data_IF_391728138779
#
_entry.id   IF_391728138779
#
_cell.length_a   1.000
_cell.length_b   1.000
_cell.length_c   1.000
_cell.angle_alpha   90.00
_cell.angle_beta   90.00
_cell.angle_gamma   90.00
#
_symmetry.space_group_name_H-M   'P 1'
#
loop_
_entity.id
_entity.type
_entity.pdbx_description
1 polymer ?
#
# COMPACT_ATOMS: atom_id res chain seq x y z
N UNK A 1 -14.27 -7.08 -17.80
CA UNK A 1 -13.76 -6.62 -16.49
C UNK A 1 -12.20 -6.68 -16.54
N UNK A 2 -11.86 -5.67 -16.71
CA UNK A 2 -10.51 -5.38 -16.80
C UNK A 2 -9.51 -5.10 -15.43
N UNK A 3 -8.38 -6.11 -15.00
CA UNK A 3 -7.85 -6.10 -13.96
C UNK A 3 -6.54 -5.35 -14.13
N UNK A 4 -6.64 -4.15 -12.90
CA UNK A 4 -4.83 -3.72 -13.10
C UNK A 4 -4.14 -4.72 -13.38
N UNK A 5 -2.58 -4.62 -13.81
CA UNK A 5 -1.25 -5.42 -14.27
C UNK A 5 -0.71 -5.06 -13.23
N UNK A 6 -0.23 -4.03 -12.78
CA UNK A 6 0.57 -3.58 -12.02
C UNK A 6 0.02 -2.25 -11.32
N UNK A 7 0.60 -1.76 -10.04
CA UNK A 7 0.47 -0.51 -9.44
C UNK A 7 1.41 -0.50 -8.22
N UNK A 8 2.02 0.84 -8.63
CA UNK A 8 3.00 1.76 -7.79
C UNK A 8 2.91 2.67 -7.00
N UNK A 9 3.05 2.11 -5.47
CA UNK A 9 2.40 3.05 -4.27
C UNK A 9 3.56 3.21 -3.80
N UNK A 10 3.94 4.17 -2.92
CA UNK A 10 4.75 4.64 -1.55
C UNK A 10 4.26 4.98 -0.72
N UNK A 11 4.76 5.10 0.58
CA UNK A 11 4.59 5.42 1.93
C UNK A 11 5.09 6.73 1.89
N UNK A 12 4.25 7.19 2.92
CA UNK A 12 4.64 8.74 3.54
C UNK A 12 5.54 8.53 4.59
N UNK A 13 7.00 9.40 4.81
CA UNK A 13 8.17 9.15 5.48
C UNK A 13 8.10 9.21 7.00
N UNK A 14 6.64 10.56 7.49
CA UNK A 14 6.58 9.96 8.59
C UNK A 14 6.33 8.87 9.35
N UNK A 15 5.43 8.01 8.28
CA UNK A 15 4.94 6.99 8.74
C UNK A 15 5.52 5.56 8.91
N UNK A 16 6.63 5.83 8.23
CA UNK A 16 7.88 4.74 7.96
C UNK A 16 9.17 4.46 8.92
N UNK A 17 9.05 5.94 9.27
CA UNK A 17 10.25 6.37 9.96
C UNK A 17 10.95 5.84 11.51
N UNK A 18 12.09 4.48 10.97
CA UNK A 18 12.26 3.95 12.23
C UNK A 18 11.79 2.23 11.59
N UNK A 19 11.21 2.40 10.80
CA UNK A 19 10.39 0.49 10.60
C UNK A 19 11.81 0.03 9.93
N UNK A 20 11.86 -1.08 10.19
CA UNK A 20 12.95 -2.62 9.66
C UNK A 20 11.85 -3.26 9.18
N UNK A 21 12.86 -4.02 7.78
CA UNK A 21 11.84 -5.22 7.16
C UNK A 21 11.17 -4.74 6.27
N UNK A 22 10.64 -5.93 5.63
CA UNK A 22 9.84 -5.68 4.39
C UNK A 22 8.00 -5.57 4.44
N UNK A 23 8.22 -4.17 3.84
CA UNK A 23 7.03 -3.32 3.91
C UNK A 23 6.16 -3.73 3.16
N UNK A 24 6.05 -4.34 2.38
CA UNK A 24 5.33 -4.98 1.59
C UNK A 24 4.85 -6.56 1.40
N UNK A 25 5.01 -7.23 1.98
CA UNK A 25 5.28 -8.43 2.99
C UNK A 25 3.70 -8.44 3.94
N UNK A 26 4.44 -7.16 5.18
CA UNK A 26 3.50 -6.97 6.55
C UNK A 26 2.97 -5.98 5.90
N UNK A 27 2.72 -5.42 5.35
CA UNK A 27 1.44 -4.17 5.12
C UNK A 27 0.57 -4.39 3.97
N UNK A 28 1.18 -4.38 3.23
CA UNK A 28 0.47 -4.15 1.72
C UNK A 28 0.06 -5.56 0.92
N UNK A 29 0.62 -6.63 0.99
CA UNK A 29 0.44 -8.06 0.64
C UNK A 29 -1.11 -8.20 1.37
N UNK A 30 -1.25 -8.30 2.99
CA UNK A 30 -2.38 -8.56 3.77
C UNK A 30 -3.44 -7.73 3.41
N UNK A 31 -3.16 -6.54 3.15
CA UNK A 31 -3.98 -5.34 2.76
C UNK A 31 -4.83 -5.78 1.41
N UNK A 32 -3.88 -6.27 0.18
CA UNK A 32 -4.83 -6.39 -1.05
C UNK A 32 -4.99 -7.70 -1.01
N UNK A 33 -4.63 -8.87 -0.89
CA UNK A 33 -4.53 -10.23 -0.76
C UNK A 33 -6.38 -10.52 -0.97
N UNK A 34 -6.88 -11.49 -1.69
CA UNK A 34 -8.21 -11.52 -2.04
C UNK A 34 -9.33 -11.08 -1.84
N UNK A 35 -9.02 -9.18 -1.74
CA UNK A 35 -9.69 -8.19 -1.34
C UNK A 35 -10.57 -7.52 -2.68
N UNK A 36 -9.67 -7.47 -3.24
CA UNK A 36 -10.04 -6.96 -5.26
C UNK A 36 -10.32 -5.55 -4.95
N UNK A 37 -9.86 -4.74 -4.20
CA UNK A 37 -9.75 -3.32 -4.21
C UNK A 37 -9.71 -2.32 -5.49
N UNK A 38 -10.58 -1.40 -5.61
CA UNK A 38 -10.38 -0.52 -6.04
C UNK A 38 -9.01 0.26 -6.30
N UNK A 39 -8.63 0.68 -7.20
CA UNK A 39 -7.31 1.70 -6.45
C UNK A 39 -7.44 2.64 -8.10
N UNK A 40 -7.26 3.54 -7.97
CA UNK A 40 -6.72 5.08 -8.67
C UNK A 40 -5.59 5.88 -7.93
N UNK A 41 -4.81 6.42 -9.23
CA UNK A 41 -3.87 6.90 -9.31
C UNK A 41 -3.78 8.32 -8.57
N UNK A 42 -3.37 8.60 -7.11
CA UNK A 42 -3.81 9.99 -6.18
C UNK A 42 -4.38 9.08 -5.04
N UNK A 43 -4.77 7.86 -5.18
CA UNK A 43 -5.53 7.60 -3.75
C UNK A 43 -4.59 7.72 -3.10
N UNK A 44 -4.80 8.27 -1.19
CA UNK A 44 -4.42 7.24 -0.37
C UNK A 44 -5.05 6.72 0.24
N UNK A 45 -3.91 5.81 0.85
CA UNK A 45 -4.85 5.12 1.97
C UNK A 45 -4.03 4.38 3.15
N UNK A 46 -4.71 4.39 4.56
CA UNK A 46 -4.04 3.69 5.48
C UNK A 46 -4.15 2.19 6.02
N UNK A 47 -2.98 1.47 6.15
CA UNK A 47 -2.83 0.26 6.18
C UNK A 47 -2.36 -0.12 8.06
N UNK A 48 -3.06 -1.04 8.68
CA UNK A 48 -2.95 -1.55 10.16
C UNK A 48 -2.70 -2.49 10.16
N UNK A 49 -1.22 -2.86 10.15
CA UNK A 49 -0.20 -4.10 10.10
C UNK A 49 1.01 -3.61 11.38
N UNK A 50 1.85 -4.57 11.53
CA UNK A 50 3.06 -4.48 12.37
C UNK A 50 2.91 -3.94 13.73
N UNK A 51 3.41 -3.02 13.88
CA UNK A 51 4.06 -2.16 15.02
C UNK A 51 2.86 -0.87 14.64
N UNK A 52 2.64 -0.04 14.07
CA UNK A 52 2.32 1.21 14.10
C UNK A 52 1.06 1.08 12.25
N UNK A 53 0.24 1.95 12.12
CA UNK A 53 -0.29 1.93 11.09
C UNK A 53 0.79 2.83 10.23
N UNK A 54 0.48 2.67 8.72
CA UNK A 54 1.44 3.00 7.62
C UNK A 54 0.34 3.83 6.90
N UNK A 55 1.07 5.26 6.29
CA UNK A 55 -0.06 5.75 5.10
C UNK A 55 0.72 5.43 3.67
N UNK A 56 -0.12 4.99 3.07
CA UNK A 56 0.30 5.03 1.33
C UNK A 56 -0.31 5.95 0.48
N UNK A 57 0.46 6.41 -0.78
CA UNK A 57 0.13 7.03 -2.00
C UNK A 57 0.24 6.04 -3.09
N UNK A 58 -1.25 5.94 -4.02
CA UNK A 58 -1.24 5.37 -5.13
C UNK A 58 -0.32 6.61 -6.13
N UNK A 59 0.74 5.94 -6.92
CA UNK A 59 1.61 7.16 -7.42
C UNK A 59 0.99 6.70 -9.11
N UNK A 60 1.22 5.32 -9.29
CA UNK A 60 0.88 4.94 -10.79
C UNK A 60 -0.12 3.74 -10.92
N UNK A 61 -1.19 3.61 -12.00
CA UNK A 61 -1.57 2.04 -12.04
C UNK A 61 -1.80 2.29 -13.56
N UNK A 62 -1.47 0.89 -13.98
CA UNK A 62 -0.94 0.09 -15.01
C UNK A 62 -1.83 -0.84 -15.74
#
# INVERSE_FOLDING_TARGET
IEYGKRVHILPFDDSVEGLSGNIFEVYIKPYFLEAYRPVRKGDTFLVRGGMRPVEFKVIETV
#
